data_IF_033693028833
#
_entry.id   IF_033693028833
#
_cell.length_a   1.000
_cell.length_b   1.000
_cell.length_c   1.000
_cell.angle_alpha   90.00
_cell.angle_beta   90.00
_cell.angle_gamma   90.00
#
_symmetry.space_group_name_H-M   'P 1'
#
loop_
_entity.id
_entity.type
_entity.pdbx_description
1 polymer ?
#
# COMPACT_ATOMS: atom_id res chain seq x y z
N UNK A 1 3.11 -10.69 -11.42
CA UNK A 1 2.44 -10.55 -9.63
C UNK A 1 3.70 -9.91 -9.12
N UNK A 2 3.58 -8.97 -8.93
CA UNK A 2 4.89 -8.77 -7.78
C UNK A 2 4.92 -9.19 -6.43
N UNK A 3 5.85 -9.12 -5.87
CA UNK A 3 6.17 -9.41 -4.43
C UNK A 3 6.98 -8.75 -4.14
N UNK A 4 6.28 -8.42 -2.81
CA UNK A 4 6.91 -7.28 -1.56
C UNK A 4 7.67 -8.13 -0.14
N UNK A 5 8.48 -7.26 -0.02
CA UNK A 5 9.14 -7.95 1.27
C UNK A 5 9.39 -6.24 2.01
N UNK A 6 9.02 -6.47 3.39
CA UNK A 6 8.99 -5.14 4.22
C UNK A 6 10.02 -5.69 5.06
N UNK A 7 10.83 -5.28 6.66
CA UNK A 7 11.41 -5.64 7.60
C UNK A 7 10.44 -6.03 8.59
N UNK A 8 10.32 -6.67 9.47
CA UNK A 8 9.08 -7.27 10.40
C UNK A 8 8.82 -5.88 11.17
N UNK A 9 10.30 -5.10 11.65
CA UNK A 9 10.73 -3.94 12.31
C UNK A 9 9.52 -2.30 11.98
N UNK A 10 9.36 -2.80 10.75
CA UNK A 10 8.12 -2.12 10.05
C UNK A 10 7.02 -2.03 10.06
N UNK A 11 6.37 -3.14 10.25
CA UNK A 11 4.74 -3.67 10.50
C UNK A 11 4.53 -3.47 12.06
N UNK A 12 3.53 -2.75 12.19
CA UNK A 12 2.34 -2.51 13.02
C UNK A 12 1.76 -3.53 13.50
N UNK A 13 0.85 -4.03 12.24
CA UNK A 13 0.29 -4.85 12.50
C UNK A 13 -0.50 -5.38 11.11
N UNK A 14 -1.24 -6.25 11.18
CA UNK A 14 -1.92 -6.55 9.93
C UNK A 14 -3.76 -7.01 10.42
N UNK A 15 -4.26 -5.95 9.73
CA UNK A 15 -5.92 -6.15 10.07
C UNK A 15 -6.75 -6.49 8.85
N UNK A 16 -7.39 -7.52 9.14
CA UNK A 16 -8.68 -7.77 8.22
C UNK A 16 -10.18 -6.63 8.80
N UNK A 17 -9.96 -5.95 7.11
CA UNK A 17 -11.24 -5.39 7.56
C UNK A 17 -12.40 -6.05 6.11
N UNK A 18 -13.53 -6.17 7.53
CA UNK A 18 -14.89 -6.30 6.24
C UNK A 18 -15.39 -5.08 5.82
N UNK A 19 -15.35 -5.17 4.60
CA UNK A 19 -15.65 -3.93 3.63
C UNK A 19 -16.51 -4.60 2.45
N UNK A 20 -17.96 -4.22 1.78
CA UNK A 20 -18.35 -4.45 0.77
C UNK A 20 -17.93 -3.52 -0.43
N UNK A 21 -17.01 -2.65 -0.42
CA UNK A 21 -16.57 -1.60 -1.13
C UNK A 21 -15.31 -2.67 -2.13
N UNK A 22 -15.46 -2.35 -3.35
CA UNK A 22 -14.44 -3.19 -4.56
C UNK A 22 -13.30 -2.33 -4.54
N UNK A 23 -13.29 -0.83 -3.45
CA UNK A 23 -11.78 -0.25 -3.13
C UNK A 23 -11.52 -0.56 -1.62
N UNK A 24 -9.93 -0.54 -1.39
CA UNK A 24 -9.66 0.06 0.06
C UNK A 24 -10.34 0.97 0.77
N UNK A 25 -10.47 1.40 1.53
CA UNK A 25 -11.30 2.45 2.13
C UNK A 25 -9.94 3.56 2.35
N UNK A 26 -9.79 4.52 2.43
CA UNK A 26 -9.04 5.75 2.36
C UNK A 26 -8.31 6.02 3.28
N UNK A 27 -8.91 5.40 4.69
CA UNK A 27 -8.59 5.66 6.20
C UNK A 27 -8.98 4.43 6.39
N UNK A 28 -8.28 3.73 7.94
CA UNK A 28 -8.69 3.17 8.84
C UNK A 28 -8.82 3.22 10.21
N UNK A 29 -9.54 3.18 11.38
CA UNK A 29 -9.75 3.25 12.29
C UNK A 29 -8.67 2.40 13.05
N UNK A 30 -7.63 2.51 13.35
CA UNK A 30 -6.82 1.84 14.30
C UNK A 30 -6.07 2.11 15.70
N UNK A 31 -6.11 1.53 16.89
CA UNK A 31 -6.04 2.19 17.90
C UNK A 31 -6.68 3.46 18.51
N UNK A 32 -7.48 3.69 18.51
CA UNK A 32 -8.27 5.09 18.30
C UNK A 32 -7.48 6.33 17.23
N UNK A 33 -7.20 5.88 16.36
CA UNK A 33 -5.98 7.12 15.39
C UNK A 33 -6.79 6.46 13.94
N UNK A 34 -6.83 7.69 13.21
CA UNK A 34 -6.96 7.54 11.64
C UNK A 34 -5.76 7.59 11.37
N UNK A 35 -5.53 6.59 10.66
CA UNK A 35 -4.65 6.12 9.40
C UNK A 35 -4.73 5.94 7.99
N UNK A 36 -4.50 6.45 7.20
CA UNK A 36 -4.49 6.62 5.72
C UNK A 36 -3.89 5.33 5.61
N UNK A 37 -4.43 5.03 4.45
CA UNK A 37 -4.45 3.65 3.63
C UNK A 37 -3.99 4.00 2.43
N UNK A 38 -3.04 3.50 1.73
CA UNK A 38 -2.30 3.84 0.56
C UNK A 38 -2.65 2.34 0.08
N UNK A 39 -3.25 2.95 -1.50
CA UNK A 39 -3.85 1.95 -2.61
C UNK A 39 -2.52 2.00 -3.56
N UNK A 40 -2.43 0.38 -3.82
CA UNK A 40 -0.98 0.15 -4.72
C UNK A 40 -1.45 -0.71 -5.75
N UNK A 41 -2.74 -1.05 -5.93
CA UNK A 41 -3.52 -1.41 -6.97
C UNK A 41 -3.43 -0.68 -8.48
N UNK A 42 -2.83 -1.29 -9.35
CA UNK A 42 -3.44 -0.62 -10.35
C UNK A 42 -4.80 -0.82 -11.02
N UNK A 43 -5.39 -0.77 -12.35
CA UNK A 43 -6.76 -1.29 -12.68
C UNK A 43 -6.74 -2.85 -13.11
N UNK A 44 -5.78 -3.39 -13.55
CA UNK A 44 -5.20 -4.43 -13.56
C UNK A 44 -4.52 -5.57 -12.38
N UNK A 45 -5.05 -5.38 -11.25
CA UNK A 45 -4.75 -5.68 -9.77
C UNK A 45 -5.09 -6.77 -9.55
N UNK A 46 -5.11 -7.88 -8.77
CA UNK A 46 -6.26 -8.47 -7.83
C UNK A 46 -7.03 -7.48 -7.03
N UNK A 47 -8.17 -8.40 -6.70
CA UNK A 47 -8.89 -7.53 -5.93
C UNK A 47 -8.35 -7.95 -4.15
N UNK A 48 -8.36 -6.12 -3.54
CA UNK A 48 -7.75 -6.23 -2.70
C UNK A 48 -9.05 -6.91 -1.62
N UNK A 49 -9.73 -7.70 -1.63
CA UNK A 49 -10.76 -7.95 -0.82
C UNK A 49 -10.88 -9.46 -1.37
N UNK A 50 -10.93 -10.87 -0.42
CA UNK A 50 -11.18 -12.51 -0.90
C UNK A 50 -12.88 -11.89 -1.23
N UNK A 51 -12.79 -12.45 -2.39
CA UNK A 51 -14.52 -12.70 -3.18
C UNK A 51 -15.41 -13.26 -2.29
N UNK A 52 -14.66 -14.38 -1.56
CA UNK A 52 -15.96 -14.92 -0.66
C UNK A 52 -16.32 -14.95 0.05
N UNK A 53 -14.85 -14.10 1.22
CA UNK A 53 -15.26 -13.56 2.62
C UNK A 53 -15.98 -12.18 2.82
N UNK A 54 -15.22 -11.45 1.42
CA UNK A 54 -16.04 -9.99 1.55
C UNK A 54 -15.24 -9.38 2.45
N UNK A 55 -13.87 -9.94 3.23
CA UNK A 55 -12.66 -9.00 3.90
C UNK A 55 -11.31 -9.00 2.85
N UNK A 56 -11.06 -8.06 2.89
CA UNK A 56 -9.50 -7.49 3.07
C UNK A 56 -8.08 -7.32 3.64
N UNK A 57 -7.26 -7.39 3.65
CA UNK A 57 -6.06 -7.28 4.41
C UNK A 57 -5.54 -5.72 4.09
N UNK A 58 -5.22 -5.35 5.40
CA UNK A 58 -4.38 -4.24 5.76
C UNK A 58 -3.36 -3.89 6.49
N UNK A 59 -1.89 -4.08 5.63
CA UNK A 59 -0.56 -3.76 7.22
C UNK A 59 -1.03 -2.47 7.34
N UNK A 60 -0.82 -1.90 8.60
CA UNK A 60 -0.42 -1.09 9.40
C UNK A 60 1.35 -1.03 9.57
N UNK A 61 1.58 0.17 8.88
CA UNK A 61 3.05 0.67 9.15
C UNK A 61 3.33 1.32 9.72
N UNK A 62 4.43 1.24 10.64
CA UNK A 62 5.12 2.61 11.42
C UNK A 62 5.55 3.45 10.57
N UNK A 63 5.23 4.86 11.02
CA UNK A 63 6.06 6.37 9.85
C UNK A 63 7.32 5.99 10.15
N UNK A 64 8.37 6.63 9.57
CA UNK A 64 9.24 7.46 10.14
C UNK A 64 9.20 8.45 10.67
N UNK A 65 10.28 8.77 11.63
CA UNK A 65 10.10 9.69 12.59
C UNK A 65 10.40 10.93 11.83
N UNK A 66 9.81 12.18 11.74
CA UNK A 66 10.19 13.28 10.92
C UNK A 66 8.99 13.37 9.25
N UNK A 67 8.76 12.75 9.34
CA UNK A 67 7.94 12.30 7.91
C UNK A 67 6.31 13.04 8.66
N UNK A 68 5.43 12.95 7.60
CA UNK A 68 4.35 13.96 8.12
C UNK A 68 2.72 12.97 8.77
N UNK A 69 3.01 10.98 8.37
CA UNK A 69 2.33 11.17 9.22
C UNK A 69 3.12 9.69 10.53
N UNK A 70 2.57 9.66 11.66
CA UNK A 70 3.56 8.50 12.61
C UNK A 70 2.81 6.76 12.25
N UNK A 71 1.43 6.78 11.47
CA UNK A 71 1.27 5.56 11.09
C UNK A 71 0.57 5.47 9.77
N UNK A 72 0.58 4.75 9.00
CA UNK A 72 0.01 4.80 7.57
C UNK A 72 -0.07 3.34 7.06
N UNK A 73 -1.15 2.92 6.16
CA UNK A 73 -1.51 1.30 5.97
C UNK A 73 -1.18 1.32 3.79
N UNK A 74 -1.31 -0.23 4.05
CA UNK A 74 -1.46 -0.29 2.49
C UNK A 74 -2.02 -1.57 2.88
N UNK A 75 -3.28 -1.52 1.34
CA UNK A 75 -4.23 -2.45 0.84
C UNK A 75 -3.56 -3.69 0.63
N UNK A 76 -3.35 -4.98 1.05
CA UNK A 76 -2.66 -5.78 0.98
C UNK A 76 -3.26 -6.62 -0.39
N UNK A 77 -2.89 -7.18 -1.69
CA UNK A 77 -3.23 -7.98 -2.61
C UNK A 77 -2.68 -9.82 -2.89
N UNK A 78 -3.43 -10.74 -3.48
CA UNK A 78 -3.14 -11.77 -3.65
C UNK A 78 -2.60 -13.32 -3.12
N UNK A 79 -1.51 -13.63 -2.92
CA UNK A 79 -0.99 -14.73 -2.43
C UNK A 79 -0.99 -14.68 -1.02
N UNK A 80 -0.20 -15.79 -0.22
CA UNK A 80 -0.30 -16.05 0.98
C UNK A 80 0.59 -14.90 1.90
N UNK A 81 0.63 -14.20 3.29
CA UNK A 81 1.21 -13.65 3.62
C UNK A 81 2.34 -14.83 4.83
N UNK A 82 3.99 -14.09 4.70
CA UNK A 82 4.60 -15.15 5.59
C UNK A 82 5.94 -14.38 5.62
N UNK A 83 5.97 -14.94 7.14
CA UNK A 83 7.68 -14.17 7.66
C UNK A 83 8.67 -15.45 7.64
N UNK A 84 9.81 -14.30 7.17
CA UNK A 84 11.18 -15.71 6.90
C UNK A 84 12.15 -15.04 7.56
N UNK A 85 12.74 -15.54 7.84
CA UNK A 85 14.13 -15.31 8.50
C UNK A 85 15.40 -15.83 7.16
N UNK A 86 16.16 -14.13 7.15
CA UNK A 86 17.00 -14.01 5.77
C UNK A 86 17.97 -14.24 6.23
N UNK A 87 19.04 -15.02 5.66
CA UNK A 87 20.66 -15.16 5.71
C UNK A 87 20.96 -14.07 4.84
N UNK A 88 22.44 -13.50 4.86
CA UNK A 88 23.14 -12.91 3.96
C UNK A 88 22.88 -13.90 2.56
N UNK A 89 23.52 -15.02 2.86
CA UNK A 89 24.11 -16.02 1.86
C UNK A 89 22.55 -16.79 1.14
N UNK A 90 21.23 -16.46 1.49
CA UNK A 90 20.16 -16.63 1.03
C UNK A 90 19.47 -15.90 -0.21
N UNK A 91 20.74 -14.33 -0.13
CA UNK A 91 19.69 -13.41 -0.65
C UNK A 91 20.94 -13.56 -2.48
N UNK A 92 20.52 -12.91 -3.60
CA UNK A 92 20.78 -12.69 -4.56
C UNK A 92 20.55 -11.16 -5.08
N UNK A 93 21.18 -10.29 -4.83
CA UNK A 93 20.89 -9.05 -5.40
C UNK A 93 20.48 -8.85 -6.78
N UNK A 94 19.49 -7.85 -7.23
CA UNK A 94 18.74 -7.88 -8.51
C UNK A 94 18.79 -6.32 -8.55
N UNK A 95 19.57 -5.36 -8.37
CA UNK A 95 19.54 -3.81 -8.30
C UNK A 95 19.21 -3.68 -9.86
N UNK A 96 19.48 -4.00 -10.65
CA UNK A 96 18.91 -4.56 -12.59
C UNK A 96 17.34 -4.13 -12.78
N UNK A 97 16.58 -4.97 -11.95
CA UNK A 97 15.45 -5.76 -11.53
C UNK A 97 14.31 -4.68 -10.96
N UNK A 98 14.86 -3.65 -9.85
CA UNK A 98 14.23 -2.62 -9.74
C UNK A 98 12.85 -1.91 -10.03
N UNK A 99 11.93 -2.03 -9.34
CA UNK A 99 10.75 -1.58 -9.90
C UNK A 99 10.68 -0.11 -9.06
N UNK A 100 9.61 1.18 -10.41
CA UNK A 100 9.27 2.06 -10.01
C UNK A 100 8.69 1.66 -8.49
N UNK A 101 9.27 2.56 -7.78
CA UNK A 101 9.19 2.61 -6.05
C UNK A 101 9.25 1.57 -5.02
N UNK A 102 10.52 0.65 -5.89
CA UNK A 102 10.70 -0.23 -4.60
C UNK A 102 12.17 0.33 -4.57
N UNK A 103 12.85 0.79 -3.42
CA UNK A 103 14.46 0.71 -2.94
C UNK A 103 15.66 -0.52 -3.02
N UNK A 104 15.20 -1.55 -3.30
CA UNK A 104 15.83 -2.32 -3.62
C UNK A 104 15.51 -4.01 -4.30
N UNK A 105 15.58 -4.83 -4.91
CA UNK A 105 15.33 -5.83 -5.26
C UNK A 105 15.83 -6.96 -4.66
N UNK A 106 15.98 -8.68 -5.07
CA UNK A 106 16.57 -9.61 -4.51
C UNK A 106 15.81 -10.76 -4.97
N UNK A 107 16.45 -11.82 -5.53
CA UNK A 107 15.44 -13.47 -6.10
C UNK A 107 16.07 -14.03 -3.97
N UNK A 108 15.31 -14.70 -3.86
CA UNK A 108 14.91 -15.73 -2.82
C UNK A 108 14.24 -17.02 -3.34
N UNK A 109 14.73 -18.22 -3.17
CA UNK A 109 14.17 -19.56 -3.93
C UNK A 109 13.81 -19.09 -5.07
N UNK A 110 14.50 -18.35 -6.38
CA UNK A 110 13.96 -18.28 -7.93
C UNK A 110 12.91 -17.28 -7.33
N UNK A 111 12.72 -16.67 -6.78
CA UNK A 111 11.45 -15.54 -7.09
C UNK A 111 12.09 -14.24 -6.72
N UNK A 112 11.87 -13.11 -7.15
CA UNK A 112 11.65 -11.52 -7.24
C UNK A 112 11.03 -11.17 -6.13
N UNK A 113 11.58 -10.63 -5.04
CA UNK A 113 11.41 -9.64 -4.08
C UNK A 113 11.58 -8.40 -4.50
N UNK A 114 10.77 -7.66 -4.20
CA UNK A 114 11.28 -6.06 -4.15
C UNK A 114 11.16 -5.18 -2.31
N UNK A 115 11.53 -4.70 -2.54
CA UNK A 115 11.92 -3.95 -1.16
C UNK A 115 11.11 -2.17 -1.19
N UNK A 116 10.21 -2.21 -0.52
CA UNK A 116 9.24 -0.86 -0.71
C UNK A 116 10.35 0.36 -0.44
N UNK A 117 10.51 1.39 -1.32
CA UNK A 117 10.78 2.95 -0.67
C UNK A 117 9.68 3.36 0.28
N UNK A 118 9.81 2.78 1.69
CA UNK A 118 8.64 3.19 2.63
C UNK A 118 8.74 4.71 2.95
N UNK A 119 10.29 5.80 3.14
CA UNK A 119 9.82 6.91 2.67
C UNK A 119 8.62 7.65 1.82
N UNK A 120 8.97 7.27 0.53
CA UNK A 120 8.20 7.74 -0.38
C UNK A 120 6.47 7.38 0.20
N UNK A 121 6.51 6.06 0.10
CA UNK A 121 5.09 5.56 0.34
C UNK A 121 4.35 6.39 1.30
N UNK A 122 4.83 6.27 2.09
CA UNK A 122 4.34 7.21 3.41
C UNK A 122 4.78 8.60 3.04
N UNK A 123 5.16 9.79 1.97
CA UNK A 123 4.41 10.65 1.61
C UNK A 123 3.35 10.50 0.72
N UNK A 124 3.47 9.49 0.20
CA UNK A 124 2.14 9.49 -0.60
C UNK A 124 0.83 9.13 -0.07
N UNK A 125 1.15 8.22 0.99
CA UNK A 125 -0.08 8.06 1.95
C UNK A 125 -0.43 9.33 3.17
N UNK A 126 0.18 10.06 2.84
CA UNK A 126 0.12 11.74 3.72
C UNK A 126 -0.69 12.51 2.55
N UNK A 127 0.01 12.34 1.34
CA UNK A 127 -0.99 13.40 0.18
C UNK A 127 -2.20 13.46 0.57
N UNK A 128 -2.91 14.56 0.45
CA UNK A 128 -4.21 14.49 0.10
C UNK A 128 -4.87 13.98 -0.99
N UNK A 129 -5.60 12.89 -1.25
CA UNK A 129 -6.41 12.74 -1.78
C UNK A 129 -7.30 14.00 -2.88
N UNK A 130 -5.84 14.39 -3.85
CA UNK A 130 -6.70 15.50 -4.73
C UNK A 130 -8.16 15.38 -5.35
N UNK A 131 -9.20 16.01 -4.74
CA UNK A 131 -10.09 16.37 -5.51
C UNK A 131 -10.26 16.78 -7.14
N UNK A 132 -10.84 15.79 -7.62
CA UNK A 132 -11.16 15.30 -9.50
C UNK A 132 -12.61 16.39 -9.14
N UNK A 133 -13.13 16.59 -8.22
CA UNK A 133 -14.41 17.43 -8.54
C UNK A 133 -14.71 18.98 -8.67
N UNK A 134 -13.70 19.43 -9.78
CA UNK A 134 -13.60 20.50 -10.39
C UNK A 134 -13.42 20.94 -11.61
N UNK A 135 -15.12 20.20 -12.53
CA UNK A 135 -15.32 20.58 -13.78
C UNK A 135 -16.94 20.19 -14.10
N UNK A 136 -17.81 20.74 -14.24
CA UNK A 136 -18.11 22.05 -14.56
C UNK A 136 -19.33 22.74 -13.87
N UNK A 137 -19.12 23.69 -12.73
CA UNK A 137 -20.98 24.59 -12.73
C UNK A 137 -19.96 26.07 -12.71
N UNK A 138 -19.87 27.45 -13.31
CA UNK A 138 -21.41 27.76 -13.76
C UNK A 138 -20.57 28.58 -15.19
N UNK A 139 -21.65 28.49 -15.97
CA UNK A 139 -22.23 29.91 -16.41
C UNK A 139 -23.81 29.85 -17.52
N UNK A 140 -24.58 30.06 -16.82
CA UNK A 140 -25.10 31.61 -16.72
C UNK A 140 -26.73 31.71 -17.73
N UNK A 141 -27.99 31.60 -17.26
CA UNK A 141 -29.03 32.43 -18.10
C UNK A 141 -28.45 33.92 -18.30
N UNK A 142 -29.39 33.89 -19.45
CA UNK A 142 -29.96 35.28 -20.17
C UNK A 142 -29.21 35.72 -21.33
N UNK A 143 -30.00 35.62 -22.17
CA UNK A 143 -30.21 36.93 -23.28
C UNK A 143 -31.39 36.04 -24.03
N UNK A 144 -32.79 36.65 -23.54
CA UNK A 144 -33.48 37.71 -24.54
C UNK A 144 -33.88 37.07 -25.55
#
# INVERSE_FOLDING_TARGET
MQRWAVPKTCLGEIVTIADASAEPPEFIQWRGRDVPVLDLGDADALPWQDVHSGTGLIAVILGLHGEAVDYWAVALRGGPLGVRELQKDDLIDRPDELAENASAAFLLDDVLYQVPDLPRWQRRAAAPLNDNSKTNATDTESQA
#
